data_IF_382310321043
#
_entry.id   IF_382310321043
#
_cell.length_a   1.000
_cell.length_b   1.000
_cell.length_c   1.000
_cell.angle_alpha   90.00
_cell.angle_beta   90.00
_cell.angle_gamma   90.00
#
_symmetry.space_group_name_H-M   'P 1'
#
loop_
_entity.id
_entity.type
_entity.pdbx_description
1 polymer ?
#
# COMPACT_ATOMS: atom_id res chain seq x y z
N UNK A 1 3.56 43.05 -11.66
CA UNK A 1 2.28 42.72 -11.28
C UNK A 1 1.81 41.96 -10.08
N UNK A 2 1.46 42.75 -9.35
CA UNK A 2 1.56 41.81 -7.90
C UNK A 2 0.84 40.42 -8.22
N UNK A 3 -0.42 40.57 -9.12
CA UNK A 3 -1.42 39.45 -8.77
C UNK A 3 -0.97 38.61 -9.72
N UNK A 4 -0.32 38.47 -11.16
CA UNK A 4 -0.21 37.63 -12.08
C UNK A 4 1.61 36.67 -11.39
N UNK A 5 2.51 37.65 -10.47
CA UNK A 5 3.38 37.37 -9.91
C UNK A 5 3.07 36.10 -8.60
N UNK A 6 1.94 36.40 -8.04
CA UNK A 6 1.76 35.31 -6.52
C UNK A 6 0.18 34.46 -6.79
N UNK A 7 -0.61 34.47 -7.62
CA UNK A 7 -1.94 34.44 -7.80
C UNK A 7 -1.61 32.97 -8.83
N UNK A 8 -0.92 33.29 -9.86
CA UNK A 8 -0.65 32.10 -11.21
C UNK A 8 0.57 31.00 -10.44
N UNK A 9 1.34 31.19 -9.54
CA UNK A 9 2.04 29.54 -9.03
C UNK A 9 1.72 29.60 -8.36
N UNK A 10 0.43 30.12 -7.30
CA UNK A 10 -0.23 29.29 -6.64
C UNK A 10 -1.63 28.69 -7.27
N UNK A 11 -2.09 28.81 -8.08
CA UNK A 11 -2.58 28.16 -8.98
C UNK A 11 -2.27 26.65 -9.56
N UNK A 12 -1.08 26.90 -10.35
CA UNK A 12 -0.17 25.67 -10.82
C UNK A 12 0.18 25.03 -9.68
N UNK A 13 0.88 25.37 -8.41
CA UNK A 13 0.69 24.03 -7.25
C UNK A 13 -0.47 23.30 -7.03
N UNK A 14 -1.82 24.06 -7.47
CA UNK A 14 -3.19 23.55 -6.55
C UNK A 14 -2.73 21.99 -7.40
N UNK A 15 -2.97 22.78 -9.28
CA UNK A 15 -2.91 21.58 -10.18
C UNK A 15 -2.00 21.02 -10.25
N UNK A 16 -1.36 20.55 -9.84
CA UNK A 16 0.28 19.68 -9.55
C UNK A 16 -0.35 19.11 -8.15
N UNK A 17 -0.61 19.68 -7.29
CA UNK A 17 -1.39 18.74 -6.38
C UNK A 17 -2.63 18.13 -6.83
N UNK A 18 -2.97 18.09 -7.43
CA UNK A 18 -4.34 17.61 -7.91
C UNK A 18 -3.78 16.59 -8.86
N UNK A 19 -3.14 16.89 -9.72
CA UNK A 19 -2.37 15.61 -10.81
C UNK A 19 -1.52 14.79 -9.97
N UNK A 20 -0.73 14.94 -8.54
CA UNK A 20 -0.44 13.99 -8.13
C UNK A 20 -1.09 13.23 -7.48
N UNK A 21 -2.16 13.71 -6.58
CA UNK A 21 -3.29 12.89 -6.24
C UNK A 21 -3.92 11.85 -7.07
N UNK A 22 -3.95 12.41 -8.20
CA UNK A 22 -4.72 11.04 -8.86
C UNK A 22 -3.95 10.21 -9.40
N UNK A 23 -3.06 10.38 -9.71
CA UNK A 23 -1.76 9.42 -10.03
C UNK A 23 -1.46 8.74 -8.99
N UNK A 24 -1.22 9.03 -7.78
CA UNK A 24 -1.06 8.58 -6.84
C UNK A 24 -2.15 7.53 -6.02
N UNK A 25 -3.48 8.15 -6.18
CA UNK A 25 -5.19 7.36 -6.27
C UNK A 25 -4.77 6.06 -6.92
N UNK A 26 -4.49 6.13 -8.84
CA UNK A 26 -4.81 4.98 -9.53
C UNK A 26 -3.63 4.39 -9.42
N UNK A 27 -2.30 4.63 -8.78
CA UNK A 27 -0.86 3.70 -8.80
C UNK A 27 -0.93 2.88 -7.87
N UNK A 28 -1.31 3.19 -6.41
CA UNK A 28 -1.23 2.50 -4.81
C UNK A 28 -2.45 1.54 -5.09
N UNK A 29 -3.26 1.72 -5.47
CA UNK A 29 -4.42 0.17 -6.05
C UNK A 29 -4.19 -0.28 -6.88
N UNK A 30 -3.33 -0.35 -8.10
CA UNK A 30 -2.78 -0.95 -9.16
C UNK A 30 -1.38 -1.88 -8.76
N UNK A 31 -0.97 -0.97 -7.42
CA UNK A 31 0.46 -1.59 -7.26
C UNK A 31 -0.08 -2.73 -6.15
N UNK A 32 -0.85 -2.35 -5.26
CA UNK A 32 -1.06 -3.39 -4.40
C UNK A 32 -2.09 -4.84 -4.93
N UNK A 33 -2.67 -4.40 -5.98
CA UNK A 33 -3.42 -5.94 -6.74
C UNK A 33 -2.18 -6.26 -7.82
N UNK A 34 -1.25 -5.84 -8.51
CA UNK A 34 -0.13 -6.57 -9.06
C UNK A 34 0.62 -7.18 -7.85
N UNK A 35 0.92 -6.88 -6.44
CA UNK A 35 1.78 -7.46 -5.80
C UNK A 35 1.39 -8.30 -4.39
N UNK A 36 0.35 -8.15 -4.41
CA UNK A 36 -0.24 -8.49 -3.13
C UNK A 36 -1.73 -9.37 -2.89
N UNK A 37 -2.76 -9.13 -4.05
CA UNK A 37 -4.31 -9.91 -4.43
C UNK A 37 -4.94 -8.51 -5.05
N UNK A 38 -5.90 -8.90 -5.79
CA UNK A 38 -6.88 -8.64 -6.94
C UNK A 38 -8.34 -8.82 -5.85
N UNK A 39 -8.14 -8.71 -4.86
CA UNK A 39 -8.93 -8.02 -3.64
C UNK A 39 -8.82 -7.97 -1.91
N UNK A 40 -9.65 -7.31 -1.41
CA UNK A 40 -8.70 -6.80 -0.38
C UNK A 40 -8.17 -8.68 0.60
N UNK A 41 -7.43 -7.95 1.69
CA UNK A 41 -7.17 -8.59 2.19
C UNK A 41 -6.98 -8.63 4.20
N UNK A 42 -7.61 -9.65 4.49
CA UNK A 42 -7.52 -9.15 5.94
C UNK A 42 -6.29 -10.35 6.53
N UNK A 43 -4.77 -9.41 6.97
CA UNK A 43 -3.47 -10.16 7.77
C UNK A 43 -4.44 -11.21 8.58
N UNK A 44 -4.86 -11.14 9.53
CA UNK A 44 -5.76 -11.95 10.37
C UNK A 44 -6.22 -13.70 9.55
N UNK A 45 -7.09 -13.05 8.71
CA UNK A 45 -7.44 -14.02 7.96
C UNK A 45 -6.67 -15.13 7.63
N UNK A 46 -5.38 -14.45 6.52
CA UNK A 46 -4.64 -15.41 6.05
C UNK A 46 -3.63 -15.81 7.34
N UNK A 47 -3.29 -15.46 8.43
CA UNK A 47 -3.38 -16.12 9.68
C UNK A 47 -3.53 -17.15 9.83
N UNK A 48 -5.10 -17.22 10.39
CA UNK A 48 -5.52 -18.86 10.84
C UNK A 48 -5.96 -19.52 10.01
N UNK A 49 -5.68 -18.77 8.23
CA UNK A 49 -5.92 -20.07 7.28
C UNK A 49 -4.67 -20.97 7.16
N UNK A 50 -3.36 -20.31 7.47
CA UNK A 50 -2.39 -21.01 7.73
C UNK A 50 -2.22 -21.67 8.85
N UNK A 51 -2.66 -21.56 9.89
CA UNK A 51 -2.93 -22.38 11.11
C UNK A 51 -3.73 -23.18 11.13
N UNK A 52 -5.07 -23.28 10.32
CA UNK A 52 -5.78 -24.18 9.81
C UNK A 52 -5.02 -25.41 8.88
N UNK A 53 -4.65 -25.13 8.00
CA UNK A 53 -4.20 -25.81 6.93
C UNK A 53 -2.77 -26.64 8.08
N UNK A 54 -2.03 -25.99 8.68
CA UNK A 54 -1.03 -26.94 9.76
C UNK A 54 -1.89 -28.06 10.46
N UNK A 55 -3.01 -27.38 11.17
CA UNK A 55 -4.11 -28.41 11.79
C UNK A 55 -4.42 -29.59 11.36
N UNK A 56 -4.84 -29.16 9.86
CA UNK A 56 -5.20 -30.39 9.14
C UNK A 56 -4.12 -31.52 8.64
N UNK A 57 -2.86 -30.72 8.50
CA UNK A 57 -1.45 -31.45 7.97
C UNK A 57 -1.51 -32.45 8.86
N UNK A 58 -1.13 -32.30 10.52
CA UNK A 58 -1.09 -32.51 11.52
C UNK A 58 -2.14 -33.93 11.70
N UNK A 59 -2.92 -33.70 11.49
CA UNK A 59 -4.32 -34.27 11.90
C UNK A 59 -4.16 -35.51 10.56
N UNK A 60 -4.05 -35.49 9.52
CA UNK A 60 -3.67 -36.75 8.32
C UNK A 60 -2.24 -37.15 8.90
N UNK A 61 -1.35 -36.93 9.19
CA UNK A 61 -0.13 -37.30 9.91
C UNK A 61 -0.54 -38.33 11.02
N UNK A 62 -1.45 -38.06 11.99
CA UNK A 62 -2.09 -38.65 13.31
C UNK A 62 -2.79 -39.91 12.67
N UNK A 63 -3.39 -39.76 11.55
CA UNK A 63 -4.83 -40.79 10.92
C UNK A 63 -3.38 -41.66 10.16
N UNK A 64 -2.07 -41.76 9.30
CA UNK A 64 -1.41 -42.22 8.43
C UNK A 64 -0.79 -43.02 9.40
N UNK A 65 -0.52 -43.07 10.68
CA UNK A 65 0.05 -43.80 11.96
C UNK A 65 -0.83 -45.14 12.29
N UNK A 66 -2.45 -44.66 12.04
CA UNK A 66 -3.29 -45.27 12.76
C UNK A 66 -4.01 -46.31 11.89
N UNK A 67 -3.65 -45.88 10.60
CA UNK A 67 -4.50 -46.34 9.19
C UNK A 67 -3.72 -45.88 8.09
N UNK A 68 -2.82 -46.45 7.64
CA UNK A 68 -2.35 -46.09 6.14
C UNK A 68 -3.23 -46.08 5.14
N UNK A 69 -4.17 -45.26 4.40
CA UNK A 69 -4.71 -45.41 3.31
C UNK A 69 -3.14 -45.04 2.29
N UNK A 70 -3.68 -45.14 0.90
CA UNK A 70 -3.27 -44.72 -0.73
C UNK A 70 -3.06 -43.05 -0.49
N UNK A 71 -2.61 -42.40 -0.70
CA UNK A 71 -2.92 -40.80 -1.31
C UNK A 71 -2.75 -40.14 -0.19
N UNK A 72 -2.42 -40.52 1.17
CA UNK A 72 -2.37 -39.47 2.26
C UNK A 72 -0.74 -38.64 1.92
N UNK A 73 -0.33 -38.86 1.48
CA UNK A 73 1.34 -38.00 1.25
C UNK A 73 0.94 -37.47 0.08
N UNK A 74 0.07 -37.72 -0.92
CA UNK A 74 -0.58 -36.59 -1.75
C UNK A 74 -1.50 -35.44 -1.50
N UNK A 75 -1.95 -36.02 -0.32
CA UNK A 75 -2.70 -34.99 0.60
C UNK A 75 -2.27 -33.55 1.00
N UNK A 76 -0.96 -34.24 1.98
CA UNK A 76 -0.51 -33.39 2.97
C UNK A 76 0.48 -32.50 1.91
N UNK A 77 0.85 -33.41 0.59
CA UNK A 77 1.75 -32.50 -0.16
C UNK A 77 0.97 -30.90 -0.90
N UNK A 78 -0.44 -31.48 -0.68
CA UNK A 78 -1.43 -30.23 -1.44
C UNK A 78 -1.80 -29.18 0.15
N UNK A 79 -2.00 -29.07 0.89
CA UNK A 79 -2.08 -28.67 1.94
C UNK A 79 -0.76 -27.74 2.23
N UNK A 80 0.64 -28.27 2.10
CA UNK A 80 1.52 -27.66 1.92
C UNK A 80 2.09 -26.46 1.09
N UNK A 81 1.57 -26.98 0.13
CA UNK A 81 1.59 -25.94 -1.53
C UNK A 81 0.41 -24.75 -1.01
N UNK A 82 -0.74 -25.20 -0.36
CA UNK A 82 -1.56 -24.04 -0.40
C UNK A 82 -1.03 -23.51 1.25
N UNK A 83 -0.45 -23.71 1.91
CA UNK A 83 0.39 -22.95 3.12
C UNK A 83 1.56 -21.85 2.37
N UNK A 84 2.08 -22.68 1.43
CA UNK A 84 3.22 -22.04 1.43
C UNK A 84 2.08 -20.58 0.55
N UNK A 85 1.43 -20.78 -0.57
CA UNK A 85 0.78 -19.73 -1.62
C UNK A 85 -0.02 -18.51 -0.55
N UNK A 86 -0.35 -19.21 0.52
CA UNK A 86 -0.85 -18.12 1.77
C UNK A 86 0.30 -17.00 2.44
N UNK A 87 1.17 -17.97 3.00
CA UNK A 87 2.65 -17.60 3.32
C UNK A 87 3.27 -16.27 2.86
N UNK A 88 3.32 -17.05 1.11
CA UNK A 88 3.87 -15.80 0.01
C UNK A 88 3.07 -14.44 -0.05
N UNK A 89 1.47 -14.58 0.18
CA UNK A 89 0.77 -13.63 -0.26
C UNK A 89 0.74 -12.46 1.25
N UNK A 90 1.32 -13.20 2.12
CA UNK A 90 1.23 -12.62 3.49
C UNK A 90 2.30 -12.07 3.27
N UNK A 91 3.47 -12.38 2.82
CA UNK A 91 5.11 -11.79 2.77
C UNK A 91 4.74 -10.66 1.93
N UNK A 92 4.34 -10.72 0.40
CA UNK A 92 4.08 -9.83 -0.19
C UNK A 92 3.33 -8.10 0.57
N UNK A 93 2.45 -8.75 1.15
CA UNK A 93 1.64 -7.86 2.30
C UNK A 93 2.26 -7.30 3.11
N UNK A 94 3.40 -7.69 3.42
CA UNK A 94 4.50 -6.83 4.30
C UNK A 94 5.38 -6.16 3.70
N UNK A 95 5.82 -6.87 2.51
CA UNK A 95 6.72 -6.18 1.73
C UNK A 95 5.90 -4.28 1.29
N UNK A 96 4.63 -4.91 0.81
CA UNK A 96 3.78 -3.84 0.20
C UNK A 96 3.58 -2.68 1.18
N UNK A 97 3.07 -3.14 2.40
CA UNK A 97 3.19 -1.92 3.52
C UNK A 97 4.22 -1.20 4.22
N UNK A 98 5.72 -2.40 4.18
CA UNK A 98 6.36 -1.29 4.24
C UNK A 98 6.49 -0.18 3.20
N UNK A 99 7.02 -0.85 2.10
CA UNK A 99 7.25 0.23 0.49
C UNK A 99 6.66 1.49 0.10
N UNK A 100 4.95 0.93 0.77
CA UNK A 100 4.17 1.91 0.57
C UNK A 100 3.55 3.13 1.28
N UNK A 101 4.68 3.20 2.43
CA UNK A 101 4.52 4.06 3.82
C UNK A 101 4.42 5.66 2.83
N UNK A 102 5.18 5.76 2.05
CA UNK A 102 5.20 7.01 1.78
C UNK A 102 4.66 7.38 0.07
N UNK A 103 4.08 6.59 0.37
CA UNK A 103 2.86 7.34 -1.46
C UNK A 103 2.40 8.25 -1.69
N UNK A 104 2.23 8.83 -0.37
CA UNK A 104 1.28 10.05 -0.28
C UNK A 104 2.52 11.41 -0.08
N UNK A 105 3.73 11.13 -0.09
CA UNK A 105 4.64 12.46 0.21
C UNK A 105 4.70 12.98 -0.45
N UNK A 106 4.86 13.05 -1.93
CA UNK A 106 4.68 14.47 -2.63
C UNK A 106 3.81 15.10 -2.33
N UNK A 107 2.97 14.60 -2.40
CA UNK A 107 1.31 15.29 -1.97
C UNK A 107 1.18 16.19 -1.02
N UNK A 108 1.79 15.76 0.31
CA UNK A 108 1.11 16.06 1.40
C UNK A 108 2.46 17.49 1.40
N UNK A 109 3.67 17.37 0.55
CA UNK A 109 5.09 18.13 0.46
C UNK A 109 4.36 19.57 -0.02
N UNK A 110 3.69 19.22 -1.49
CA UNK A 110 2.59 20.14 -2.13
C UNK A 110 1.99 21.01 -1.41
N UNK A 111 1.02 19.93 -0.55
CA UNK A 111 -0.02 20.79 0.16
C UNK A 111 1.18 21.69 1.20
N UNK A 112 1.91 21.47 1.75
CA UNK A 112 1.97 22.18 2.96
C UNK A 112 3.12 23.53 1.78
N UNK A 113 3.62 23.27 1.01
CA UNK A 113 3.82 24.64 0.32
C UNK A 113 2.81 25.34 -0.57
N UNK A 114 1.77 24.59 -0.79
CA UNK A 114 0.44 26.12 -1.19
C UNK A 114 0.14 26.20 -0.19
N UNK A 115 -0.07 26.02 1.28
CA UNK A 115 -0.59 26.60 1.98
C UNK A 115 0.10 27.33 2.50
N UNK A 116 1.91 27.59 2.69
CA UNK A 116 2.74 28.38 2.87
C UNK A 116 2.27 29.52 2.03
N UNK A 117 2.80 29.15 0.69
CA UNK A 117 2.21 30.20 -0.06
C UNK A 117 0.89 31.10 -0.10
N UNK A 118 -0.49 30.35 0.33
CA UNK A 118 -1.67 31.26 0.56
C UNK A 118 -1.38 32.08 2.08
N UNK A 119 -0.43 31.95 2.94
CA UNK A 119 -0.73 32.25 4.29
C UNK A 119 0.61 33.27 3.44
N UNK A 120 1.12 33.64 2.91
CA UNK A 120 1.51 34.76 2.61
C UNK A 120 1.51 35.81 1.53
N UNK A 121 0.57 35.35 0.33
CA UNK A 121 -0.41 36.17 -0.11
C UNK A 121 -1.71 36.76 0.63
N UNK A 122 -2.19 35.90 1.97
CA UNK A 122 -3.11 36.57 2.88
C UNK A 122 -2.58 37.48 3.65
N UNK A 123 -1.21 37.70 3.98
CA UNK A 123 -0.49 38.23 4.80
C UNK A 123 -0.07 40.29 3.75
N UNK A 124 -0.84 40.09 2.80
CA UNK A 124 -0.21 41.10 2.22
C UNK A 124 1.07 41.91 1.67
N UNK A 125 2.08 40.69 2.07
CA UNK A 125 3.15 41.04 1.73
C UNK A 125 3.92 40.48 0.68
N UNK A 126 4.20 41.75 -0.69
CA UNK A 126 5.32 40.82 -1.46
C UNK A 126 5.83 40.24 -1.39
N UNK A 127 5.69 38.85 -1.92
CA UNK A 127 6.85 37.87 -2.83
C UNK A 127 7.91 38.43 -2.98
N UNK A 128 9.20 38.39 -2.35
CA UNK A 128 10.47 38.81 -2.63
C UNK A 128 11.44 37.52 -2.86
N UNK A 129 11.48 37.79 -4.55
CA UNK A 129 12.54 37.07 -5.45
C UNK A 129 13.88 36.84 -4.59
N UNK A 130 14.23 37.78 -4.26
CA UNK A 130 15.39 37.94 -3.19
C UNK A 130 15.73 37.09 -1.95
N UNK A 131 14.62 36.57 -1.16
CA UNK A 131 14.51 35.87 0.02
C UNK A 131 13.87 34.99 -0.06
N UNK A 132 12.83 34.09 -1.52
CA UNK A 132 12.16 33.10 -1.32
C UNK A 132 10.73 33.30 -0.39
N UNK A 133 10.43 34.66 0.01
CA UNK A 133 9.28 34.90 1.15
C UNK A 133 8.73 36.24 0.15
#
# INVERSE_FOLDING_TARGET
MYFAETFLPLAQGIIYLCEELLHQNESFPAEFQSRVASTDVVEQELLEQIREIDRMIASIEVTRQIMPLPDMDAMVNLFIEMRRKIQEKLEHLYEFNQTSSNNYATAIQLAASIAAGLAEVQSGKGFSPASGT
#
